data_IF_777726170735
#
_entry.id   IF_777726170735
#
_cell.length_a   1.000
_cell.length_b   1.000
_cell.length_c   1.000
_cell.angle_alpha   90.00
_cell.angle_beta   90.00
_cell.angle_gamma   90.00
#
_symmetry.space_group_name_H-M   'P 1'
#
loop_
_entity.id
_entity.type
_entity.pdbx_description
1 polymer ?
#
# COMPACT_ATOMS: atom_id res chain seq x y z
N UNK A 1 -1.89 -1.29 -50.04
CA UNK A 1 -1.81 -0.31 -49.22
C UNK A 1 -1.02 -0.55 -48.22
N UNK A 2 -0.03 0.29 -47.44
CA UNK A 2 0.89 0.24 -45.76
C UNK A 2 -0.01 0.85 -45.12
N UNK A 3 -0.74 -0.24 -43.78
CA UNK A 3 -1.29 -0.59 -43.05
C UNK A 3 -0.32 0.39 -41.83
N UNK A 4 0.30 1.53 -41.85
CA UNK A 4 0.85 1.98 -40.75
C UNK A 4 -0.25 2.76 -39.43
N UNK A 5 0.58 1.73 -38.67
CA UNK A 5 -0.95 1.88 -37.32
C UNK A 5 0.02 3.23 -36.65
N UNK A 6 -0.75 3.73 -36.00
CA UNK A 6 -0.43 5.73 -35.53
C UNK A 6 0.56 5.11 -34.35
N UNK A 7 1.28 5.59 -33.81
CA UNK A 7 1.72 5.48 -32.19
C UNK A 7 1.13 6.36 -31.12
N UNK A 8 0.56 5.77 -30.38
CA UNK A 8 0.01 6.24 -29.07
C UNK A 8 0.30 5.84 -27.39
N UNK A 9 0.21 7.11 -26.43
CA UNK A 9 1.08 6.66 -25.49
C UNK A 9 -0.11 6.02 -24.38
N UNK A 10 -1.43 6.44 -24.95
CA UNK A 10 -2.56 5.88 -23.98
C UNK A 10 -2.99 4.68 -25.01
N UNK A 11 -3.79 3.88 -24.26
CA UNK A 11 -3.91 2.36 -24.58
C UNK A 11 -5.45 2.40 -25.08
N UNK A 12 -5.32 3.26 -26.66
CA UNK A 12 -6.15 3.21 -27.58
C UNK A 12 -5.79 2.04 -28.72
N UNK A 13 -7.25 1.69 -29.22
CA UNK A 13 -7.45 0.81 -29.72
C UNK A 13 -6.63 1.09 -31.47
N UNK A 14 -6.16 -0.20 -31.43
CA UNK A 14 -5.46 0.09 -32.87
C UNK A 14 -4.30 0.63 -33.47
N UNK A 15 -3.89 1.16 -32.25
CA UNK A 15 -2.45 2.09 -32.01
C UNK A 15 -1.51 0.76 -32.03
N UNK A 16 -0.18 1.63 -31.88
CA UNK A 16 1.22 1.01 -31.51
C UNK A 16 1.50 1.38 -30.17
N UNK A 17 1.46 0.77 -29.72
CA UNK A 17 1.65 1.33 -27.93
C UNK A 17 3.35 2.02 -27.71
N UNK A 18 3.19 3.18 -27.24
CA UNK A 18 4.51 4.48 -27.47
C UNK A 18 4.56 4.50 -26.06
N UNK A 19 6.33 4.48 -25.41
CA UNK A 19 6.30 5.31 -24.04
C UNK A 19 6.56 6.49 -23.94
N UNK A 20 5.54 6.69 -23.09
CA UNK A 20 5.72 8.30 -22.70
C UNK A 20 7.10 8.89 -22.27
N UNK A 21 6.67 10.48 -21.90
CA UNK A 21 8.00 10.80 -21.45
C UNK A 21 8.75 10.47 -20.06
N UNK A 22 7.96 9.70 -19.15
CA UNK A 22 9.25 8.64 -18.21
C UNK A 22 8.86 7.68 -18.43
N UNK A 23 8.72 7.36 -19.95
CA UNK A 23 9.21 6.04 -20.43
C UNK A 23 8.83 4.55 -19.61
N UNK A 24 7.05 5.12 -19.97
CA UNK A 24 5.94 4.15 -19.30
C UNK A 24 5.32 3.97 -20.66
N UNK A 25 4.19 2.73 -20.45
CA UNK A 25 3.31 2.14 -21.33
C UNK A 25 2.10 1.67 -20.55
N UNK A 26 0.94 2.46 -20.99
CA UNK A 26 -0.59 2.28 -20.72
C UNK A 26 -0.85 0.69 -21.84
N UNK A 27 -1.52 0.50 -20.90
CA UNK A 27 -2.08 -0.29 -21.63
C UNK A 27 -3.58 -0.69 -20.74
N UNK A 28 -5.00 -1.19 -21.84
CA UNK A 28 -5.44 -1.64 -20.67
C UNK A 28 -5.75 -2.64 -20.49
N UNK A 29 -5.04 -4.26 -20.42
CA UNK A 29 -4.46 -5.10 -20.50
C UNK A 29 -3.32 -5.78 -20.53
N UNK A 30 -2.79 -6.18 -19.63
CA UNK A 30 -1.16 -6.54 -19.69
C UNK A 30 -1.23 -8.18 -20.09
N UNK A 31 -1.18 -9.13 -21.06
CA UNK A 31 -1.13 -10.35 -21.37
C UNK A 31 0.27 -10.78 -21.80
N UNK A 32 0.92 -11.08 -20.89
CA UNK A 32 2.42 -11.39 -20.61
C UNK A 32 3.06 -11.91 -19.08
N UNK A 33 4.34 -12.20 -19.32
CA UNK A 33 5.17 -12.35 -17.62
C UNK A 33 5.67 -11.22 -17.27
N UNK A 34 5.15 -10.45 -16.20
CA UNK A 34 6.91 -9.75 -15.54
C UNK A 34 7.08 -10.20 -14.49
N UNK A 35 8.52 -10.42 -14.63
CA UNK A 35 9.93 -10.62 -14.22
C UNK A 35 10.03 -9.96 -13.02
N UNK A 36 9.68 -8.75 -12.25
CA UNK A 36 10.61 -8.10 -11.95
C UNK A 36 8.94 -6.66 -11.43
N UNK A 37 9.30 -5.87 -10.11
CA UNK A 37 8.49 -5.20 -9.95
C UNK A 37 9.72 -3.56 -8.87
N UNK A 38 9.21 -2.86 -9.51
CA UNK A 38 9.72 -0.94 -8.66
C UNK A 38 9.53 -1.45 -7.38
N UNK A 39 8.61 -1.30 -6.76
CA UNK A 39 8.19 -1.07 -5.58
C UNK A 39 8.11 -2.40 -4.80
N UNK A 40 8.17 -2.37 -3.45
CA UNK A 40 7.62 -3.71 -2.86
C UNK A 40 6.38 -4.04 -2.32
N UNK A 41 5.18 -3.51 -1.88
CA UNK A 41 3.73 -3.76 -1.75
C UNK A 41 2.66 -4.14 -2.85
N UNK A 42 1.94 -5.38 -2.28
CA UNK A 42 0.61 -5.46 -2.71
C UNK A 42 -0.43 -4.83 -2.05
N UNK A 43 -1.46 -3.84 -2.71
CA UNK A 43 -2.39 -3.27 -2.21
C UNK A 43 -3.47 -3.41 -3.04
N UNK A 44 -4.66 -3.14 -2.64
CA UNK A 44 -5.96 -2.53 -2.95
C UNK A 44 -6.56 -1.19 -2.21
N UNK A 45 -7.44 -0.70 -3.32
CA UNK A 45 -7.83 0.41 -2.97
C UNK A 45 -9.30 -0.13 -2.32
N UNK A 46 -9.56 0.43 -1.25
CA UNK A 46 -10.79 0.76 -0.34
C UNK A 46 -11.48 1.95 0.02
N UNK A 47 -12.53 2.09 -0.11
CA UNK A 47 -13.28 3.32 0.31
C UNK A 47 -12.72 3.86 1.66
N UNK A 48 -12.33 4.57 2.20
CA UNK A 48 -11.99 4.91 3.73
C UNK A 48 -13.00 6.13 4.14
N UNK A 49 -13.15 6.32 5.62
CA UNK A 49 -14.16 7.29 5.94
C UNK A 49 -13.74 8.93 6.16
N UNK A 50 -12.20 9.01 5.97
CA UNK A 50 -11.68 10.12 6.12
C UNK A 50 -10.26 9.77 5.40
N UNK A 51 -9.50 11.13 5.29
CA UNK A 51 -8.20 10.64 4.01
C UNK A 51 -6.96 10.20 4.88
N UNK A 52 -6.56 9.16 5.21
CA UNK A 52 -5.06 8.67 6.44
C UNK A 52 -4.34 9.36 5.63
N UNK A 53 -3.18 9.46 6.39
CA UNK A 53 -1.62 9.55 6.29
C UNK A 53 -1.35 8.08 6.16
N UNK A 54 -0.21 8.17 4.86
CA UNK A 54 0.80 6.91 4.99
C UNK A 54 0.96 6.10 5.83
N UNK A 55 0.84 5.14 6.47
CA UNK A 55 1.39 4.03 7.34
C UNK A 55 0.67 3.98 8.06
N UNK A 56 -0.63 4.54 7.81
CA UNK A 56 -1.98 4.19 8.88
C UNK A 56 -2.35 2.83 8.91
N UNK A 57 -2.46 2.34 9.94
CA UNK A 57 -2.98 0.51 10.35
C UNK A 57 -4.67 0.85 9.45
N UNK A 58 -5.24 0.05 8.82
CA UNK A 58 -6.72 0.38 8.65
C UNK A 58 -7.30 -1.42 9.04
N UNK A 59 -8.61 -1.25 9.29
CA UNK A 59 -9.82 -2.56 9.63
C UNK A 59 -11.00 -2.05 8.98
N UNK A 60 -11.64 -3.00 8.64
CA UNK A 60 -12.71 -2.79 8.36
C UNK A 60 -14.37 -2.73 9.36
N UNK A 61 -14.64 -1.66 8.83
CA UNK A 61 -15.47 -0.07 9.72
C UNK A 61 -15.64 0.84 9.81
N UNK A 62 -15.96 1.75 10.43
CA UNK A 62 -16.39 3.01 10.01
C UNK A 62 -17.61 3.18 9.10
N UNK A 63 -17.76 4.83 8.83
CA UNK A 63 -18.90 5.26 7.33
C UNK A 63 -18.96 5.06 6.42
N UNK A 64 -17.48 4.29 5.98
CA UNK A 64 -17.06 3.75 4.71
C UNK A 64 -16.62 2.32 4.58
N UNK A 65 -16.03 1.74 4.07
CA UNK A 65 -15.52 -0.05 4.02
C UNK A 65 -14.59 0.01 5.16
N UNK A 66 -13.78 0.81 5.08
CA UNK A 66 -12.29 0.87 6.72
C UNK A 66 -12.12 2.10 6.76
N UNK A 67 -11.32 2.12 8.00
CA UNK A 67 -11.08 3.17 9.23
C UNK A 67 -10.10 3.03 9.54
N UNK A 68 -10.26 4.37 10.16
CA UNK A 68 -8.01 3.29 11.42
C UNK A 68 -8.22 2.05 12.45
N UNK A 69 -7.39 1.36 12.49
CA UNK A 69 -7.42 0.72 13.54
C UNK A 69 -7.11 0.58 15.31
N UNK A 70 -7.83 0.20 16.17
CA UNK A 70 -7.45 0.40 17.12
C UNK A 70 -7.44 -0.95 17.89
N UNK A 71 -6.98 -1.05 18.97
CA UNK A 71 -5.78 -2.25 20.27
C UNK A 71 -6.89 -3.30 19.66
N UNK A 72 -8.51 -3.22 19.79
CA UNK A 72 -9.42 -4.79 19.26
C UNK A 72 -9.54 -4.48 18.20
N UNK A 73 -8.89 -3.95 17.25
CA UNK A 73 -9.60 -4.38 15.64
C UNK A 73 -8.70 -5.58 15.43
N UNK A 74 -9.10 -5.74 13.88
CA UNK A 74 -8.87 -6.86 12.96
C UNK A 74 -7.95 -5.96 11.82
N UNK A 75 -6.67 -6.04 11.79
CA UNK A 75 -6.07 -5.01 10.96
C UNK A 75 -6.50 -5.89 9.52
N UNK A 76 -6.51 -5.00 8.50
CA UNK A 76 -6.36 -5.71 7.33
C UNK A 76 -5.12 -5.12 6.18
N UNK A 77 -4.47 -4.40 6.52
CA UNK A 77 -3.20 -3.74 6.37
C UNK A 77 -2.65 -2.29 6.29
N UNK A 78 -2.17 -1.45 5.59
CA UNK A 78 -1.55 0.04 5.79
C UNK A 78 -1.79 1.11 5.03
N UNK A 79 -1.99 1.89 5.03
CA UNK A 79 -2.23 2.86 3.92
C UNK A 79 -1.00 2.98 3.01
N UNK A 80 -0.78 3.04 1.60
CA UNK A 80 0.79 3.02 0.88
C UNK A 80 0.43 4.05 -0.13
N UNK A 81 1.85 4.43 -0.12
CA UNK A 81 1.73 5.80 -0.73
C UNK A 81 2.43 5.17 -2.49
N UNK A 82 2.88 4.34 -2.63
CA UNK A 82 3.30 3.58 -4.13
C UNK A 82 3.42 2.02 -3.87
N UNK A 83 2.21 1.21 -4.13
CA UNK A 83 2.49 0.15 -4.15
C UNK A 83 3.19 -0.56 -5.33
N UNK A 84 3.37 -1.56 -5.38
CA UNK A 84 4.53 -2.92 -6.52
C UNK A 84 2.96 -2.81 -7.41
N UNK A 85 2.03 -3.75 -7.02
CA UNK A 85 0.38 -3.76 -7.51
C UNK A 85 -0.23 -3.54 -6.72
N UNK A 86 -1.32 -2.32 -7.68
CA UNK A 86 -2.56 -1.91 -6.98
C UNK A 86 -3.73 -2.70 -7.86
N UNK A 87 -4.08 -3.43 -7.05
CA UNK A 87 -5.76 -4.06 -7.37
C UNK A 87 -6.80 -2.54 -7.25
N UNK A 88 -8.31 -3.05 -7.90
CA UNK A 88 -9.09 -2.25 -7.50
C UNK A 88 -9.05 -0.64 -8.06
N UNK A 89 -7.39 -0.21 -9.13
CA UNK A 89 -7.26 1.05 -8.91
C UNK A 89 -8.23 1.87 -9.48
N UNK A 90 -9.02 1.90 -10.42
CA UNK A 90 -9.67 2.62 -11.03
C UNK A 90 -10.66 3.20 -10.34
N UNK A 91 -10.98 2.54 -8.26
CA UNK A 91 -11.99 2.66 -7.56
C UNK A 91 -11.96 3.98 -6.60
N UNK A 92 -12.39 4.47 -5.78
CA UNK A 92 -12.40 5.60 -5.06
C UNK A 92 -11.69 4.97 -3.84
N UNK A 93 -11.12 6.07 -3.34
CA UNK A 93 -10.26 5.59 -1.91
C UNK A 93 -8.90 5.55 -1.71
N UNK A 94 -8.50 4.74 -0.76
CA UNK A 94 -7.22 5.18 -0.83
C UNK A 94 -6.11 3.36 -0.77
N UNK A 95 -5.41 3.38 -1.10
CA UNK A 95 -4.09 2.15 -1.67
C UNK A 95 -4.04 1.52 -0.17
N UNK A 96 -4.12 0.39 0.43
CA UNK A 96 -4.15 -0.34 1.35
C UNK A 96 -3.19 -1.57 1.10
N UNK A 97 -2.04 -1.20 1.42
CA UNK A 97 -0.98 -2.64 1.22
C UNK A 97 -1.60 -3.34 1.92
N UNK A 98 -1.33 -4.77 1.52
CA UNK A 98 -2.13 -6.30 2.10
C UNK A 98 -0.63 -7.02 2.19
N UNK A 99 0.29 -7.00 1.57
CA UNK A 99 1.41 -7.69 1.92
C UNK A 99 2.32 -7.02 1.36
N UNK A 100 3.71 -7.52 1.46
CA UNK A 100 5.21 -6.87 1.14
C UNK A 100 5.57 -6.31 2.31
N UNK A 101 6.74 -5.36 2.07
CA UNK A 101 7.54 -3.92 2.97
C UNK A 101 6.38 -2.88 2.38
N UNK A 102 6.45 -2.07 3.98
CA UNK A 102 5.35 -1.01 3.38
C UNK A 102 5.73 -0.29 5.10
N UNK A 103 6.05 1.21 5.37
CA UNK A 103 6.22 1.76 5.92
C UNK A 103 4.89 2.20 6.73
N UNK A 104 5.25 1.80 8.03
CA UNK A 104 4.35 2.07 9.01
C UNK A 104 4.20 2.88 10.29
N UNK A 105 2.91 3.48 10.67
CA UNK A 105 3.51 4.54 11.54
C UNK A 105 3.11 3.61 13.33
N UNK A 106 4.77 4.04 13.82
CA UNK A 106 4.86 3.51 14.72
C UNK A 106 4.81 4.73 16.08
N UNK A 107 4.55 4.42 17.03
CA UNK A 107 4.96 5.44 18.52
C UNK A 107 5.54 4.45 19.44
N UNK A 108 6.51 5.13 19.78
CA UNK A 108 7.89 4.10 21.03
C UNK A 108 9.02 3.71 20.34
N UNK A 109 10.02 3.19 21.40
CA UNK A 109 10.94 2.65 20.58
C UNK A 109 10.77 1.57 19.91
N UNK A 110 11.56 1.27 19.08
CA UNK A 110 11.33 0.04 18.30
C UNK A 110 13.06 -0.95 17.73
N UNK A 111 13.02 -1.80 18.27
CA UNK A 111 14.13 -2.52 17.72
C UNK A 111 13.65 -3.57 16.34
N UNK A 112 14.58 -3.62 15.52
CA UNK A 112 14.76 -4.41 14.35
C UNK A 112 14.12 -5.80 14.56
N UNK A 113 13.22 -6.44 14.05
CA UNK A 113 12.75 -7.56 14.63
C UNK A 113 11.81 -7.40 15.34
N UNK A 114 11.30 -6.54 15.55
CA UNK A 114 10.36 -6.08 16.93
C UNK A 114 8.86 -6.50 15.75
N UNK A 115 7.93 -7.47 16.50
CA UNK A 115 6.50 -7.63 16.12
C UNK A 115 5.91 -6.05 16.69
N UNK A 116 5.53 -5.51 15.44
CA UNK A 116 4.45 -4.50 15.37
C UNK A 116 2.71 -4.58 15.24
N UNK A 117 2.13 -3.88 16.59
CA UNK A 117 0.46 -4.03 16.74
C UNK A 117 -0.03 -2.92 16.61
N UNK A 118 -1.19 -3.03 15.99
CA UNK A 118 -2.35 -2.06 15.80
C UNK A 118 -2.50 -1.47 17.05
N UNK A 119 -2.55 -0.11 17.35
CA UNK A 119 -2.52 0.59 18.50
C UNK A 119 -4.02 1.50 18.75
N UNK A 120 -3.76 2.65 18.23
CA UNK A 120 -4.77 3.71 18.60
C UNK A 120 -4.88 4.27 17.20
N UNK A 121 -5.63 4.81 17.10
CA UNK A 121 -6.01 5.49 15.45
C UNK A 121 -5.22 5.46 14.14
N UNK A 122 -5.02 4.15 14.29
CA UNK A 122 -4.43 3.39 13.20
C UNK A 122 -2.86 4.05 13.57
N UNK A 123 -2.35 4.62 14.75
CA UNK A 123 -1.14 4.32 14.99
C UNK A 123 -0.66 3.01 15.82
N UNK A 124 0.66 2.08 15.31
CA UNK A 124 1.11 0.98 15.69
C UNK A 124 1.74 1.32 17.02
N UNK A 125 1.82 0.20 17.25
CA UNK A 125 3.09 0.12 18.90
C UNK A 125 4.08 -1.13 19.17
N UNK A 126 5.06 -1.56 19.81
CA UNK A 126 5.36 -2.70 20.05
C UNK A 126 4.94 -3.33 21.39
N UNK A 127 3.66 -3.22 21.75
CA UNK A 127 2.62 -2.97 22.85
C UNK A 127 1.97 -4.25 22.10
N UNK A 128 1.72 -5.68 22.55
CA UNK A 128 1.14 -6.92 22.20
C UNK A 128 -0.50 -6.21 22.57
N UNK A 129 -1.12 -6.32 21.11
CA UNK A 129 -2.66 -6.36 20.74
C UNK A 129 -3.12 -7.48 20.31
N UNK A 130 -4.72 -7.01 19.58
CA UNK A 130 -5.63 -8.38 19.03
C UNK A 130 -4.86 -8.44 17.39
N UNK A 131 -4.21 -7.23 16.48
CA UNK A 131 -3.46 -7.67 15.09
C UNK A 131 -2.54 -7.60 15.42
N UNK A 132 -1.50 -8.14 15.13
CA UNK A 132 -0.10 -8.22 14.13
C UNK A 132 0.02 -7.63 13.37
N UNK A 133 0.16 -6.63 12.99
CA UNK A 133 0.38 -5.58 11.95
C UNK A 133 1.94 -6.03 10.76
N UNK A 134 2.90 -6.33 11.95
CA UNK A 134 4.08 -6.44 10.83
C UNK A 134 5.24 -6.52 12.30
N UNK A 135 6.44 -6.72 11.39
CA UNK A 135 7.64 -6.83 11.93
C UNK A 135 8.69 -5.86 10.97
N UNK A 136 9.23 -5.45 12.08
CA UNK A 136 9.79 -4.36 12.30
C UNK A 136 11.44 -4.29 11.50
N UNK A 137 11.66 -3.84 9.96
CA UNK A 137 12.67 -4.33 9.36
C UNK A 137 14.02 -2.93 10.16
N UNK A 138 13.78 -1.96 10.95
CA UNK A 138 14.95 -1.32 11.27
C UNK A 138 14.25 -0.63 12.15
N UNK A 139 15.47 -0.34 13.27
CA UNK A 139 15.39 0.13 14.26
C UNK A 139 15.72 1.67 14.44
N UNK A 140 14.78 1.84 15.89
CA UNK A 140 14.14 3.51 16.13
C UNK A 140 14.61 3.85 17.82
N UNK A 141 15.21 4.82 17.99
CA UNK A 141 15.35 5.01 19.77
C UNK A 141 14.60 6.28 20.00
N UNK A 142 14.12 6.90 18.81
CA UNK A 142 13.01 8.07 18.62
C UNK A 142 11.17 7.64 19.70
N UNK A 143 10.92 8.27 20.75
CA UNK A 143 9.65 7.65 21.31
C UNK A 143 8.40 8.58 20.83
N UNK A 144 8.89 9.52 19.72
CA UNK A 144 7.53 10.10 19.22
C UNK A 144 7.31 8.89 17.77
N UNK A 145 5.51 10.05 17.22
CA UNK A 145 5.20 8.77 16.08
C UNK A 145 6.45 8.95 14.86
N UNK A 146 6.98 7.97 14.36
CA UNK A 146 7.51 7.78 12.93
C UNK A 146 6.97 6.95 12.04
N UNK A 147 7.42 7.00 10.88
CA UNK A 147 7.32 5.94 10.26
C UNK A 147 8.73 5.11 9.80
N UNK A 148 8.25 3.50 10.50
CA UNK A 148 8.94 1.99 10.46
C UNK A 148 9.04 1.40 9.49
N UNK A 149 9.66 1.11 8.46
CA UNK A 149 9.57 0.09 7.49
C UNK A 149 9.39 -1.60 8.03
N UNK A 150 8.43 -2.10 7.58
CA UNK A 150 8.11 -2.70 8.54
C UNK A 150 7.53 -4.33 7.02
N UNK A 151 7.91 -5.43 7.51
CA UNK A 151 6.96 -6.35 6.48
C UNK A 151 5.69 -7.02 7.33
N UNK A 152 5.42 -6.76 6.34
CA UNK A 152 3.22 -6.83 6.46
C UNK A 152 3.34 -8.37 7.04
N UNK A 153 2.47 -8.74 7.95
CA UNK A 153 2.06 -10.36 8.24
C UNK A 153 0.36 -9.71 8.90
N UNK A 154 -0.52 -8.88 8.35
CA UNK A 154 -1.61 -8.90 7.84
C UNK A 154 -2.31 -10.13 7.47
#
# INVERSE_FOLDING_TARGET
>A
GSNYRTGDINATNNTVAVRDSSGNIAANVFNGVSTSARYADLAEKYTTDQEYPVGTAMCVGGEAETTAAKTSSHCIGVISAQPAYLMNSEAEGQAIGLKGRVPVRVKGIVAKGDPIYAWEDGVCSTIAATSLVGIALEASDDESEKLIECVLKV
#
